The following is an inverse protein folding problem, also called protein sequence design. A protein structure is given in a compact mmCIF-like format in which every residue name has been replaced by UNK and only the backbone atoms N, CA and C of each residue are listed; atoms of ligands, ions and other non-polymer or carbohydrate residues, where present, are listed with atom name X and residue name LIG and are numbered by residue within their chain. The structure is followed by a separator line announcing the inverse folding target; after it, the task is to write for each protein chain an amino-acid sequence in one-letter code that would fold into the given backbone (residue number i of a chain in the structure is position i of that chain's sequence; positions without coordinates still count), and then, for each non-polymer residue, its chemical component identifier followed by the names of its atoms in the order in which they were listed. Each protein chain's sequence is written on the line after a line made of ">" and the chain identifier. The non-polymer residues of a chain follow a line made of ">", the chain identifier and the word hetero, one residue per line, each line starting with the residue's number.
data_IF_528596374592
#
_entry.id   IF_528596374592
#
_cell.length_a   1.000
_cell.length_b   1.000
_cell.length_c   1.000
_cell.angle_alpha   90.00
_cell.angle_beta   90.00
_cell.angle_gamma   90.00
#
_symmetry.space_group_name_H-M   'P 1'
#
loop_
_entity.id
_entity.type
_entity.pdbx_description
1 polymer ?
#
# COMPACT_ATOMS: atom_id res chain seq x y z
N UNK A 1 -2.28 50.05 6.91
CA UNK A 1 -0.89 48.98 7.00
C UNK A 1 -1.06 47.88 8.04
N UNK A 2 -2.19 48.53 8.74
CA UNK A 2 -2.14 47.21 10.61
C UNK A 2 -3.28 46.08 9.78
N UNK A 3 -3.94 47.10 9.48
CA UNK A 3 -5.43 45.53 9.02
C UNK A 3 -4.54 45.06 7.98
N UNK A 4 -3.58 45.20 6.84
CA UNK A 4 -3.24 44.67 5.73
C UNK A 4 -1.86 43.30 6.81
N UNK A 5 -1.44 44.27 7.45
CA UNK A 5 -0.49 42.68 8.13
C UNK A 5 -1.33 41.75 9.41
N UNK A 6 -2.42 42.48 9.66
CA UNK A 6 -3.36 41.35 10.66
C UNK A 6 -3.88 40.20 9.39
N UNK A 7 -4.52 40.95 7.98
CA UNK A 7 -4.94 39.90 7.37
C UNK A 7 -3.40 38.61 6.81
N UNK A 8 -2.06 39.31 6.70
CA UNK A 8 -1.02 38.18 6.51
C UNK A 8 -0.77 37.70 7.32
N UNK A 9 -1.06 38.15 8.43
CA UNK A 9 -0.35 37.18 9.57
C UNK A 9 -1.58 35.78 10.08
N UNK A 10 -2.89 36.10 9.49
CA UNK A 10 -3.91 35.27 9.66
C UNK A 10 -3.95 33.61 8.87
N UNK A 11 -3.55 34.55 7.90
CA UNK A 11 -3.02 33.81 6.44
C UNK A 11 -1.89 33.07 6.77
N UNK A 12 -0.89 33.56 7.40
CA UNK A 12 0.15 32.57 7.56
C UNK A 12 -0.13 31.63 8.68
N UNK A 13 -0.72 31.90 9.91
CA UNK A 13 -1.39 30.99 10.52
C UNK A 13 -1.88 29.33 9.87
N UNK A 14 -3.20 30.17 9.27
CA UNK A 14 -4.03 29.24 9.07
C UNK A 14 -3.16 27.95 8.33
N UNK A 15 -2.38 29.10 6.92
CA UNK A 15 -1.30 27.89 6.60
C UNK A 15 -0.36 27.05 7.47
N UNK A 16 0.24 27.36 7.82
CA UNK A 16 0.69 26.91 9.26
C UNK A 16 0.14 25.99 10.19
N UNK A 17 -1.22 25.92 10.22
CA UNK A 17 -2.37 24.95 10.91
C UNK A 17 -2.57 24.03 9.71
N UNK A 18 -3.11 24.28 8.19
CA UNK A 18 -2.96 23.31 7.23
C UNK A 18 -2.11 22.35 7.14
N UNK A 19 -0.65 22.81 7.00
CA UNK A 19 0.29 22.56 6.91
C UNK A 19 0.58 21.28 8.40
N UNK A 20 -0.08 21.31 9.21
CA UNK A 20 0.22 20.60 10.39
C UNK A 20 -0.66 19.47 10.02
N UNK A 21 -1.91 19.28 9.14
CA UNK A 21 -2.26 18.13 8.91
C UNK A 21 -1.82 16.87 7.80
N UNK A 22 -0.64 17.62 7.19
CA UNK A 22 -0.14 16.84 6.64
C UNK A 22 1.72 16.49 6.40
N UNK A 23 1.51 16.55 8.23
CA UNK A 23 2.93 16.27 8.39
C UNK A 23 3.22 14.74 8.17
N UNK A 24 4.84 14.37 7.46
CA UNK A 24 4.90 13.30 7.49
C UNK A 24 6.50 13.38 8.19
N UNK A 25 6.92 11.89 8.49
CA UNK A 25 8.30 11.52 9.07
C UNK A 25 9.04 11.60 7.61
N UNK A 26 10.40 11.72 8.24
CA UNK A 26 11.60 11.61 7.14
C UNK A 26 12.59 10.49 7.55
N UNK A 27 13.23 10.17 6.60
CA UNK A 27 14.28 9.58 7.22
C UNK A 27 14.71 8.06 7.36
N UNK A 28 13.68 7.11 6.82
CA UNK A 28 13.71 5.60 7.86
C UNK A 28 14.56 5.07 7.25
N UNK A 29 15.12 4.36 7.95
CA UNK A 29 16.37 3.08 7.48
C UNK A 29 16.19 2.52 6.53
N UNK A 30 15.10 1.67 6.63
CA UNK A 30 14.48 1.07 5.52
C UNK A 30 14.50 1.73 4.04
N UNK A 31 14.12 2.86 4.26
CA UNK A 31 14.08 3.36 2.33
C UNK A 31 15.39 3.54 1.27
N UNK A 32 16.62 3.41 2.58
CA UNK A 32 17.31 2.82 2.01
C UNK A 32 17.86 1.49 0.78
N UNK A 33 16.82 0.72 1.28
CA UNK A 33 17.08 -1.06 0.61
C UNK A 33 15.85 -0.67 -0.21
N UNK A 34 15.04 -0.26 0.03
CA UNK A 34 13.13 0.03 -0.65
C UNK A 34 13.73 0.47 -1.91
N UNK A 35 13.73 1.73 -1.96
CA UNK A 35 14.55 2.56 -3.12
C UNK A 35 15.41 1.92 -4.59
N UNK A 36 15.76 0.59 -3.92
CA UNK A 36 16.27 0.14 -4.84
C UNK A 36 15.93 -0.76 -5.67
N UNK A 37 14.89 -0.94 -5.86
CA UNK A 37 13.95 -1.81 -6.67
C UNK A 37 12.86 -1.72 -6.80
N UNK A 38 12.18 -2.05 -8.08
CA UNK A 38 10.94 -1.71 -8.95
C UNK A 38 9.89 -2.67 -8.24
N UNK A 39 9.14 -2.60 -8.42
CA UNK A 39 7.84 -3.54 -7.49
C UNK A 39 6.70 -3.91 -8.19
N UNK A 40 6.67 -5.42 -8.24
CA UNK A 40 4.96 -6.44 -9.35
C UNK A 40 4.55 -5.85 -8.11
N UNK A 41 3.16 -5.30 -8.76
CA UNK A 41 1.87 -5.10 -8.02
C UNK A 41 1.31 -6.85 -7.76
N UNK A 42 1.40 -7.10 -6.76
CA UNK A 42 0.58 -8.52 -6.37
C UNK A 42 1.37 -9.09 -7.14
N UNK A 43 2.72 -9.61 -7.40
CA UNK A 43 3.59 -10.20 -8.19
C UNK A 43 3.15 -9.85 -9.77
N UNK A 44 4.77 -10.66 -9.88
CA UNK A 44 4.54 -10.39 -12.06
C UNK A 44 4.01 -11.59 -12.24
N UNK A 45 2.37 -11.24 -12.46
CA UNK A 45 1.93 -11.55 -13.02
C UNK A 45 1.04 -11.70 -14.24
N UNK A 46 0.46 -12.68 -15.03
CA UNK A 46 -0.10 -12.58 -16.71
C UNK A 46 -1.07 -13.48 -16.49
N UNK A 47 -2.13 -12.80 -16.73
CA UNK A 47 -3.46 -13.45 -16.11
C UNK A 47 -4.07 -13.77 -18.05
N UNK A 48 -4.58 -15.30 -18.06
CA UNK A 48 -5.12 -15.79 -16.35
C UNK A 48 -3.76 -16.97 -16.11
N UNK A 49 -2.82 -17.33 -16.91
CA UNK A 49 -1.98 -18.49 -16.95
C UNK A 49 -1.17 -17.92 -15.79
N UNK A 50 -0.69 -17.09 -14.93
CA UNK A 50 -0.04 -16.83 -13.62
C UNK A 50 -0.75 -15.47 -13.44
N UNK A 51 -1.40 -15.99 -12.31
CA UNK A 51 -3.37 -15.17 -11.28
C UNK A 51 -2.15 -13.97 -10.22
N UNK A 52 -2.74 -12.66 -9.98
CA UNK A 52 -2.20 -11.87 -9.25
C UNK A 52 -2.34 -12.97 -7.84
N UNK A 53 -1.95 -12.07 -6.66
CA UNK A 53 -1.16 -12.52 -5.51
C UNK A 53 -1.26 -14.34 -5.38
N UNK A 54 -0.75 -14.74 -6.39
CA UNK A 54 0.10 -16.17 -6.82
C UNK A 54 1.05 -16.40 -6.16
N UNK A 55 1.88 -17.89 -5.59
CA UNK A 55 2.90 -18.08 -5.89
C UNK A 55 3.78 -18.18 -7.00
N UNK A 56 3.31 -18.32 -7.99
CA UNK A 56 3.77 -18.32 -9.49
C UNK A 56 4.06 -17.01 -9.82
N UNK A 57 3.60 -16.13 -9.56
CA UNK A 57 3.65 -14.47 -9.69
C UNK A 57 4.76 -14.35 -8.68
N UNK A 58 4.69 -14.34 -7.54
CA UNK A 58 5.84 -13.83 -6.56
C UNK A 58 7.07 -14.98 -6.84
N UNK A 59 7.12 -16.06 -7.69
CA UNK A 59 9.04 -16.68 -7.71
C UNK A 59 8.98 -16.53 -8.57
N UNK A 60 8.22 -15.77 -9.65
CA UNK A 60 8.82 -14.74 -10.96
C UNK A 60 9.17 -13.63 -11.02
N UNK A 61 8.60 -13.00 -10.23
CA UNK A 61 8.98 -11.48 -9.33
C UNK A 61 10.42 -11.83 -8.92
N UNK A 62 11.00 -13.05 -8.04
CA UNK A 62 11.76 -13.07 -7.26
C UNK A 62 13.21 -13.14 -8.20
N UNK A 63 12.96 -14.17 -9.20
CA UNK A 63 13.49 -14.92 -10.12
C UNK A 63 14.28 -13.91 -10.69
N UNK A 64 13.21 -12.46 -10.96
CA UNK A 64 14.01 -11.50 -12.04
C UNK A 64 14.32 -10.45 -10.81
N UNK A 65 14.67 -10.54 -9.61
CA UNK A 65 15.17 -9.50 -8.59
C UNK A 65 14.19 -8.68 -8.44
N UNK A 66 13.14 -8.25 -8.74
CA UNK A 66 11.97 -7.12 -8.57
C UNK A 66 11.39 -7.47 -7.01
N UNK A 67 11.49 -6.03 -6.40
CA UNK A 67 10.62 -6.14 -5.03
C UNK A 67 8.84 -6.84 -5.36
N UNK A 68 8.29 -6.86 -4.24
CA UNK A 68 6.99 -7.37 -4.72
C UNK A 68 5.46 -6.79 -4.06
N UNK A 69 4.97 -5.57 -4.15
CA UNK A 69 3.73 -5.43 -3.30
C UNK A 69 2.63 -6.26 -3.51
N UNK A 70 2.16 -6.95 -2.27
CA UNK A 70 0.70 -8.09 -2.27
C UNK A 70 -0.09 -7.62 -0.85
N UNK A 71 -1.36 -8.00 -1.01
CA UNK A 71 -2.38 -7.82 -0.17
C UNK A 71 -2.86 -8.92 0.55
N UNK A 72 -2.97 -8.12 1.79
CA UNK A 72 -3.42 -9.19 3.04
C UNK A 72 -4.48 -9.19 3.56
N UNK A 73 -5.29 -9.71 3.71
CA UNK A 73 -6.31 -9.94 5.14
C UNK A 73 -6.38 -10.59 5.32
N UNK A 74 -7.06 -10.42 7.30
CA UNK A 74 -7.35 -11.65 7.94
C UNK A 74 -8.33 -12.67 7.73
N UNK A 75 -7.63 -14.00 8.19
CA UNK A 75 -8.71 -14.78 8.14
C UNK A 75 -9.62 -15.09 9.20
N UNK A 76 -10.96 -15.75 9.55
CA UNK A 76 -11.69 -15.80 10.76
C UNK A 76 -10.68 -17.06 11.78
N UNK A 77 -10.08 -17.37 11.47
CA UNK A 77 -9.34 -18.18 12.33
C UNK A 77 -7.72 -17.02 12.63
N UNK A 78 -7.70 -15.56 12.24
CA UNK A 78 -7.10 -15.16 12.60
C UNK A 78 -5.34 -15.66 11.71
N UNK A 79 -5.41 -15.98 11.02
CA UNK A 79 -4.01 -16.18 9.68
C UNK A 79 -4.58 -15.16 8.72
N UNK A 80 -3.56 -15.00 8.08
CA UNK A 80 -3.22 -13.93 6.89
C UNK A 80 -2.94 -14.83 5.61
N UNK A 81 -4.04 -14.33 4.83
CA UNK A 81 -4.47 -14.47 3.36
C UNK A 81 -3.99 -13.59 2.59
N UNK A 82 -3.28 -14.20 1.74
CA UNK A 82 -2.99 -12.84 0.82
C UNK A 82 -3.10 -13.21 -1.04
N UNK A 83 -4.29 -11.57 -0.85
CA UNK A 83 -5.02 -11.85 -1.52
C UNK A 83 -6.19 -10.30 -2.01
N UNK A 84 -6.24 -9.77 -3.20
CA UNK A 84 -6.68 -8.67 -2.81
C UNK A 84 -7.88 -8.06 -2.81
N UNK A 85 -9.06 -8.57 -3.21
CA UNK A 85 -10.61 -8.54 -2.75
C UNK A 85 -10.84 -9.43 -1.58
N UNK A 86 -12.02 -8.42 -0.84
CA UNK A 86 -12.32 -8.79 0.35
C UNK A 86 -13.40 -10.46 0.02
N UNK A 87 -13.59 -10.53 -1.13
CA UNK A 87 -14.58 -11.55 -1.58
C UNK A 87 -13.63 -12.48 -2.65
N UNK A 88 -14.07 -13.40 -2.96
CA UNK A 88 -13.54 -14.78 -3.43
C UNK A 88 -13.69 -14.70 -5.42
N UNK A 89 -15.32 -13.90 -5.06
CA UNK A 89 -15.87 -13.91 -6.20
C UNK A 89 -15.03 -13.57 -7.68
N UNK A 90 -13.88 -12.41 -8.02
CA UNK A 90 -13.78 -12.07 -8.93
C UNK A 90 -12.27 -12.96 -9.03
N UNK A 91 -11.87 -13.37 -8.51
CA UNK A 91 -10.48 -14.09 -8.07
C UNK A 91 -10.91 -15.83 -8.23
N UNK A 92 -11.20 -16.43 -7.74
CA UNK A 92 -12.06 -17.92 -7.12
C UNK A 92 -13.48 -18.20 -7.80
N UNK A 93 -14.30 -17.17 -8.61
CA UNK A 93 -15.60 -17.49 -8.62
C UNK A 93 -16.62 -17.92 -7.60
N UNK A 94 -16.14 -17.61 -6.21
CA UNK A 94 -16.94 -18.27 -4.75
C UNK A 94 -17.65 -16.62 -4.04
N UNK A 95 -18.98 -16.49 -3.94
CA UNK A 95 -19.61 -15.48 -3.30
C UNK A 95 -19.49 -15.53 -1.81
N UNK A 96 -18.11 -15.41 -1.41
CA UNK A 96 -17.63 -15.47 0.09
C UNK A 96 -16.49 -14.86 0.38
N UNK A 97 -16.48 -14.26 1.79
CA UNK A 97 -15.68 -13.09 2.40
C UNK A 97 -14.42 -13.98 2.71
N UNK A 98 -13.21 -13.30 2.17
CA UNK A 98 -11.85 -14.28 3.69
C UNK A 98 -12.17 -14.18 4.81
N UNK A 99 -12.75 -13.27 5.28
CA UNK A 99 -13.04 -13.25 6.66
C UNK A 99 -13.56 -14.20 7.48
N UNK A 100 -14.58 -14.63 6.38
CA UNK A 100 -15.46 -15.35 7.04
C UNK A 100 -15.23 -16.85 6.89
N UNK A 101 -13.79 -17.20 6.23
CA UNK A 101 -13.14 -18.45 6.07
C UNK A 101 -12.21 -18.48 6.77
N UNK A 102 -11.54 -20.02 7.28
CA UNK A 102 -10.11 -20.71 8.23
C UNK A 102 -9.28 -20.57 7.02
N UNK A 103 -7.88 -20.53 7.47
CA UNK A 103 -6.83 -20.79 6.41
C UNK A 103 -7.19 -22.25 5.37
N UNK A 104 -7.62 -23.08 6.19
CA UNK A 104 -7.97 -24.41 5.69
C UNK A 104 -9.05 -24.59 4.86
N UNK A 105 -10.02 -23.89 5.15
CA UNK A 105 -11.28 -23.35 3.87
C UNK A 105 -10.57 -22.89 3.04
N UNK A 106 -10.19 -21.97 2.96
CA UNK A 106 -9.30 -20.98 1.76
C UNK A 106 -8.22 -22.10 0.86
N UNK A 107 -7.94 -23.27 1.41
CA UNK A 107 -7.18 -23.99 0.19
C UNK A 107 -8.51 -24.85 -0.38
N UNK A 108 -9.13 -24.81 -0.30
CA UNK A 108 -10.40 -25.05 -1.19
C UNK A 108 -10.46 -24.43 -2.30
N UNK A 109 -10.33 -23.17 -2.68
CA UNK A 109 -9.87 -22.15 -3.73
C UNK A 109 -8.92 -22.12 -4.51
N UNK A 110 -9.44 -21.90 -5.81
CA UNK A 110 -8.38 -21.87 -7.18
C UNK A 110 -8.42 -20.52 -7.41
N UNK A 111 -7.44 -20.05 -7.98
CA UNK A 111 -7.14 -18.82 -8.17
C UNK A 111 -7.21 -18.51 -10.09
N UNK A 112 -8.25 -17.58 -10.23
CA UNK A 112 -8.41 -17.97 -11.86
C UNK A 112 -9.10 -18.83 -12.61
N UNK A 113 -9.07 -20.14 -11.98
CA UNK A 113 -9.05 -21.56 -12.64
C UNK A 113 -7.80 -21.89 -13.09
N UNK A 114 -6.70 -21.78 -12.52
CA UNK A 114 -5.42 -22.66 -12.43
C UNK A 114 -5.22 -23.57 -11.38
N UNK A 115 -4.35 -24.10 -11.51
CA UNK A 115 -4.23 -25.26 -10.33
C UNK A 115 -3.18 -24.01 -9.07
N UNK A 116 -3.20 -22.61 -8.96
CA UNK A 116 -2.49 -21.75 -8.09
C UNK A 116 -3.72 -21.68 -6.81
N UNK A 117 -3.64 -22.27 -5.38
CA UNK A 117 -4.21 -21.21 -4.40
C UNK A 117 -3.85 -20.32 -3.70
N UNK A 118 -4.79 -19.84 -3.26
CA UNK A 118 -4.50 -18.64 -2.36
C UNK A 118 -3.50 -18.41 -1.25
N UNK A 119 -2.36 -18.13 -1.10
CA UNK A 119 -0.66 -18.20 -0.50
C UNK A 119 -2.01 -17.32 0.72
N UNK A 120 -0.98 -18.40 1.82
CA UNK A 120 -0.90 -17.75 3.07
C UNK A 120 0.49 -16.37 3.09
N UNK A 121 0.35 -15.72 4.08
CA UNK A 121 1.53 -14.71 3.85
C UNK A 121 3.34 -15.63 4.61
N UNK A 122 2.83 -16.63 5.77
CA UNK A 122 3.91 -17.07 5.41
C UNK A 122 4.66 -17.97 4.46
N UNK A 123 4.07 -18.36 3.64
CA UNK A 123 4.51 -18.66 2.00
C UNK A 123 5.23 -17.90 1.52
N UNK A 124 4.72 -17.07 0.99
CA UNK A 124 5.22 -15.81 0.79
C UNK A 124 6.48 -15.34 1.35
N UNK A 125 6.76 -14.86 2.50
CA UNK A 125 7.90 -14.83 3.66
C UNK A 125 8.80 -15.81 3.48
N UNK A 126 8.14 -16.78 3.22
CA UNK A 126 9.56 -17.91 2.73
C UNK A 126 10.34 -18.08 1.90
N UNK A 127 9.41 -17.35 0.53
CA UNK A 127 9.73 -17.51 -0.88
C UNK A 127 11.01 -15.97 -0.42
N UNK A 128 10.73 -14.94 0.45
CA UNK A 128 11.62 -14.03 -0.13
C UNK A 128 12.16 -13.91 1.37
N UNK A 129 12.85 -15.07 2.14
CA UNK A 129 13.55 -14.53 2.88
C UNK A 129 15.21 -14.63 2.63
N UNK A 130 15.80 -13.99 2.72
CA UNK A 130 17.01 -12.50 2.35
C UNK A 130 17.43 -12.44 0.85
N UNK A 131 15.98 -12.23 0.28
CA UNK A 131 15.89 -11.67 -1.19
C UNK A 131 15.68 -10.45 -1.25
N UNK A 132 14.37 -10.00 -2.53
CA UNK A 132 13.63 -9.00 -2.78
C UNK A 132 12.79 -8.20 -1.53
N UNK A 133 12.77 -6.97 -1.51
CA UNK A 133 12.34 -6.31 -0.54
C UNK A 133 10.69 -6.76 -1.05
N UNK A 134 9.75 -6.57 0.42
CA UNK A 134 8.54 -6.50 -0.08
C UNK A 134 7.45 -5.41 0.33
N UNK A 135 6.53 -4.70 -0.32
CA UNK A 135 5.38 -3.87 0.09
C UNK A 135 4.42 -4.60 0.63
N UNK A 136 3.65 -4.77 1.95
CA UNK A 136 2.97 -5.14 2.46
C UNK A 136 1.26 -4.52 2.71
N UNK A 137 0.26 -4.20 1.81
CA UNK A 137 -1.01 -4.15 1.87
C UNK A 137 -1.63 -4.15 3.07
N UNK A 138 -2.12 -3.93 4.11
CA UNK A 138 -3.31 -4.05 4.66
C UNK A 138 -4.70 -3.45 4.51
N UNK A 139 -4.91 -5.00 4.11
CA UNK A 139 -6.72 -4.50 3.71
C UNK A 139 -7.68 -5.05 4.96
N UNK A 140 -7.91 -4.03 5.62
CA UNK A 140 -8.90 -3.94 6.74
C UNK A 140 -10.00 -3.54 6.50
N UNK A 141 -10.63 -4.86 6.48
CA UNK A 141 -12.26 -5.52 6.41
C UNK A 141 -13.11 -5.53 7.90
N UNK A 142 -14.23 -4.47 8.00
CA UNK A 142 -15.09 -4.77 9.45
C UNK A 142 -14.69 -4.37 10.97
N UNK A 143 -13.86 -3.48 10.39
CA UNK A 143 -12.99 -2.81 11.30
C UNK A 143 -11.97 -3.79 12.49
N UNK A 144 -11.75 -5.02 11.70
CA UNK A 144 -10.56 -5.51 11.87
C UNK A 144 -9.17 -5.07 11.91
N UNK A 145 -8.84 -3.76 11.83
CA UNK A 145 -7.66 -2.69 11.48
C UNK A 145 -6.50 -3.17 12.67
N UNK A 146 -6.90 -3.32 13.57
CA UNK A 146 -5.98 -3.91 14.78
C UNK A 146 -5.09 -4.77 14.92
N UNK A 147 -6.26 -5.76 14.99
CA UNK A 147 -5.97 -7.69 14.71
C UNK A 147 -5.32 -7.81 13.46
N UNK A 148 -5.61 -6.81 12.56
CA UNK A 148 -4.99 -7.58 11.46
C UNK A 148 -3.50 -6.83 11.24
N UNK A 149 -3.39 -5.61 11.27
CA UNK A 149 -1.99 -5.02 12.04
C UNK A 149 -1.00 -5.76 12.88
N UNK A 150 -1.02 -6.57 13.82
CA UNK A 150 -0.79 -6.62 14.87
C UNK A 150 -0.51 -8.29 14.74
N UNK A 151 -1.31 -9.06 13.57
CA UNK A 151 -0.89 -10.07 13.31
C UNK A 151 -0.30 -10.41 12.40
N UNK A 152 0.02 -9.30 10.91
CA UNK A 152 0.81 -8.57 10.39
C UNK A 152 2.24 -8.54 10.66
N UNK A 153 2.61 -7.67 11.89
CA UNK A 153 3.54 -7.31 12.70
C UNK A 153 4.41 -8.37 13.48
N UNK A 154 3.27 -9.24 13.85
CA UNK A 154 4.19 -10.54 14.61
C UNK A 154 4.43 -11.49 13.52
N UNK A 155 3.72 -12.02 12.08
CA UNK A 155 4.35 -13.30 11.44
C UNK A 155 5.49 -12.06 10.65
N UNK A 156 5.76 -10.90 10.46
CA UNK A 156 6.88 -9.92 9.57
C UNK A 156 7.79 -10.41 9.82
N UNK A 157 8.02 -10.22 11.63
CA UNK A 157 9.68 -10.54 12.57
C UNK A 157 10.12 -11.69 12.73
N UNK A 158 9.43 -12.67 12.69
CA UNK A 158 9.68 -14.26 12.48
C UNK A 158 10.46 -14.55 11.05
N UNK A 159 10.57 -13.50 9.75
CA UNK A 159 11.10 -13.61 8.64
C UNK A 159 12.15 -13.04 8.47
N UNK A 160 13.71 -12.97 8.46
CA UNK A 160 14.51 -12.05 7.71
C UNK A 160 13.88 -11.30 6.16
N UNK A 161 13.17 -10.61 5.96
CA UNK A 161 12.55 -10.18 5.02
C UNK A 161 12.96 -8.35 5.27
N UNK A 162 13.35 -7.83 4.22
CA UNK A 162 13.11 -6.71 4.12
C UNK A 162 11.31 -5.98 3.60
N UNK A 163 11.09 -5.22 4.21
CA UNK A 163 9.63 -4.84 4.14
C UNK A 163 9.23 -3.51 4.91
N UNK A 164 8.11 -2.80 3.76
CA UNK A 164 7.32 -1.89 4.58
C UNK A 164 5.85 -2.37 4.50
N UNK A 165 4.67 -1.52 5.05
CA UNK A 165 3.72 -1.35 5.36
C UNK A 165 2.99 -0.25 4.73
N UNK A 166 1.92 -0.76 3.65
CA UNK A 166 0.83 0.16 3.46
C UNK A 166 -0.45 0.28 3.80
N UNK A 167 -1.41 0.96 3.83
CA UNK A 167 -2.87 0.46 3.25
C UNK A 167 -3.43 1.93 3.16
N UNK A 168 -5.12 1.96 2.84
CA UNK A 168 -5.53 2.91 2.89
C UNK A 168 -6.42 3.28 3.48
N UNK A 169 -6.57 2.15 4.61
CA UNK A 169 -7.37 2.53 6.09
C UNK A 169 -6.19 3.02 7.09
N UNK A 170 -6.41 4.62 7.39
CA UNK A 170 -5.75 5.24 8.15
C UNK A 170 -5.52 4.40 9.43
N UNK A 171 -6.25 3.83 10.14
CA UNK A 171 -6.26 3.02 11.55
C UNK A 171 -5.63 2.35 11.46
N UNK A 172 -5.22 1.54 10.51
CA UNK A 172 -3.74 0.61 10.47
C UNK A 172 -2.54 1.61 10.57
N UNK A 173 -2.31 2.46 10.02
CA UNK A 173 -1.33 3.20 10.17
C UNK A 173 -1.27 4.01 11.56
N UNK A 174 -1.96 4.12 12.27
CA UNK A 174 -2.34 5.00 13.23
C UNK A 174 -1.73 3.76 14.21
N UNK A 175 -2.08 2.32 14.59
CA UNK A 175 -1.42 1.60 15.05
C UNK A 175 -0.64 1.09 15.07
N UNK A 176 0.12 1.24 13.69
CA UNK A 176 1.96 1.10 13.33
C UNK A 176 2.44 2.08 14.06
N UNK A 177 1.65 3.66 13.89
CA UNK A 177 2.55 4.71 14.66
C UNK A 177 2.34 4.50 16.43
N UNK A 178 1.73 3.84 16.78
CA UNK A 178 1.57 3.88 18.05
C UNK A 178 2.29 2.75 18.66
N UNK A 179 2.15 1.41 18.21
CA UNK A 179 3.00 0.41 18.66
C UNK A 179 4.56 -0.57 18.25
N UNK A 180 4.16 -0.14 16.61
CA UNK A 180 5.67 -0.38 16.10
C UNK A 180 5.96 0.64 15.54
N UNK A 181 6.35 1.75 15.89
CA UNK A 181 6.93 2.96 15.25
C UNK A 181 8.40 2.48 14.70
N UNK A 182 9.06 1.82 14.78
CA UNK A 182 10.35 1.01 14.16
C UNK A 182 10.04 0.32 12.56
N UNK A 183 8.94 0.21 12.05
CA UNK A 183 8.25 -0.49 11.28
C UNK A 183 8.08 0.97 9.81
N UNK A 184 8.56 0.85 8.65
CA UNK A 184 8.43 1.57 7.47
C UNK A 184 6.83 1.90 6.78
N UNK A 185 6.03 2.95 7.36
CA UNK A 185 4.68 3.09 6.81
C UNK A 185 4.64 3.98 5.80
N UNK A 186 3.49 3.36 4.59
CA UNK A 186 3.14 4.12 3.41
C UNK A 186 1.26 4.59 3.85
N UNK A 187 1.33 5.74 3.51
CA UNK A 187 -0.18 6.42 3.30
C UNK A 187 -0.83 5.76 1.66
N UNK A 188 -1.38 4.90 1.51
CA UNK A 188 -2.22 4.90 0.56
C UNK A 188 -3.32 5.80 0.12
N UNK A 189 -3.68 6.60 -1.32
CA UNK A 189 -4.65 7.36 -1.50
C UNK A 189 -4.51 7.13 -3.08
N UNK A 190 -5.45 7.79 -3.69
CA UNK A 190 -6.19 7.90 -5.03
C UNK A 190 -6.94 9.63 -4.90
N UNK A 191 -7.56 9.95 -6.01
CA UNK A 191 -8.64 10.75 -6.32
C UNK A 191 -10.00 9.88 -6.09
N UNK A 192 -10.79 9.63 -4.90
CA UNK A 192 -11.33 8.65 -4.48
C UNK A 192 -12.85 9.28 -5.15
N UNK A 193 -12.73 10.70 -5.25
CA UNK A 193 -14.54 11.19 -5.45
C UNK A 193 -14.30 11.16 -7.14
N UNK A 194 -13.52 11.52 -7.57
CA UNK A 194 -13.53 11.27 -9.30
C UNK A 194 -13.79 9.37 -9.47
N UNK A 195 -12.92 8.65 -9.08
CA UNK A 195 -12.83 7.14 -9.47
C UNK A 195 -14.27 6.46 -9.34
N UNK A 196 -14.77 7.02 -8.40
CA UNK A 196 -16.26 6.34 -7.50
C UNK A 196 -15.92 5.59 -6.48
N UNK A 197 -14.47 5.36 -6.26
CA UNK A 197 -13.81 3.81 -5.39
C UNK A 197 -14.43 4.20 -3.71
N UNK A 198 -14.93 4.65 -3.73
CA UNK A 198 -15.39 5.30 -1.95
C UNK A 198 -15.94 3.70 -1.49
N UNK A 199 -16.06 2.98 -1.44
CA UNK A 199 -16.48 1.45 -0.62
C UNK A 199 -17.49 2.48 0.21
N UNK A 200 -18.51 2.85 -0.61
CA UNK A 200 -19.69 3.22 0.35
C UNK A 200 -19.74 4.51 1.92
N UNK A 201 -18.05 4.93 1.78
CA UNK A 201 -17.60 5.69 2.96
C UNK A 201 -18.34 7.12 2.03
N UNK A 202 -18.37 8.61 3.46
CA UNK A 202 -18.69 9.67 3.20
C UNK A 202 -18.22 10.60 1.73
N UNK A 203 -18.33 11.61 1.52
CA UNK A 203 -17.89 12.44 0.57
C UNK A 203 -16.91 13.39 1.61
N UNK A 204 -16.91 13.36 2.50
CA UNK A 204 -16.20 13.83 3.66
C UNK A 204 -15.03 13.28 3.94
N UNK A 205 -15.25 12.03 4.38
CA UNK A 205 -14.14 10.66 4.62
C UNK A 205 -13.61 10.96 3.37
N UNK A 206 -13.72 10.85 2.02
CA UNK A 206 -13.49 10.40 0.88
C UNK A 206 -12.51 11.86 0.67
N UNK A 207 -12.80 12.95 0.86
CA UNK A 207 -11.95 13.94 0.64
C UNK A 207 -10.78 14.27 1.53
N UNK A 208 -11.40 13.99 2.64
CA UNK A 208 -9.69 13.74 4.22
C UNK A 208 -8.80 12.62 3.26
N UNK A 209 -9.21 11.69 2.85
CA UNK A 209 -8.58 10.74 2.57
C UNK A 209 -7.79 11.32 1.30
N UNK A 210 -8.09 11.67 -0.17
CA UNK A 210 -7.98 11.89 -1.00
C UNK A 210 -6.91 13.22 -0.98
N UNK A 211 -6.89 14.15 -0.16
CA UNK A 211 -6.41 15.04 0.75
C UNK A 211 -5.23 15.17 1.71
N UNK A 212 -5.05 13.69 2.02
CA UNK A 212 -3.75 13.26 2.63
C UNK A 212 -3.95 14.14 4.23
N UNK A 213 -5.15 14.24 4.69
CA UNK A 213 -5.40 15.49 5.56
C UNK A 213 -5.36 14.23 7.31
N UNK A 214 -4.62 13.04 6.95
CA UNK A 214 -4.80 12.42 8.17
C UNK A 214 -3.41 11.95 8.68
N UNK A 215 -2.35 12.70 7.68
CA UNK A 215 -1.28 12.26 7.87
C UNK A 215 -0.62 12.89 9.13
N UNK A 216 -1.14 13.99 9.55
CA UNK A 216 -1.00 14.57 11.16
C UNK A 216 -0.83 13.12 12.24
N UNK A 217 -2.15 12.65 12.43
CA UNK A 217 -2.41 11.05 12.52
C UNK A 217 -1.33 10.13 12.32
N UNK A 218 -1.44 9.37 11.26
CA UNK A 218 -0.56 8.42 10.47
C UNK A 218 1.40 8.73 10.53
N UNK A 219 1.54 9.93 10.13
CA UNK A 219 2.95 9.68 9.52
C UNK A 219 3.41 9.17 9.44
N UNK A 220 2.85 9.01 8.02
CA UNK A 220 3.88 8.08 6.80
C UNK A 220 4.95 8.28 6.79
N UNK A 221 5.96 7.33 6.21
CA UNK A 221 7.69 7.48 5.95
C UNK A 221 7.54 7.75 4.39
N UNK A 222 6.22 7.31 3.84
CA UNK A 222 6.23 7.69 2.70
C UNK A 222 4.44 7.98 2.22
N UNK A 223 4.05 8.47 0.77
CA UNK A 223 2.76 8.04 0.21
C UNK A 223 2.69 7.50 -1.07
N UNK A 224 2.29 6.50 -0.99
CA UNK A 224 1.58 5.67 -2.38
C UNK A 224 0.62 6.44 -2.57
N UNK A 225 0.68 6.58 -3.93
CA UNK A 225 -0.42 7.22 -4.86
C UNK A 225 -0.62 7.25 -6.26
N UNK A 226 -1.71 6.70 -6.67
CA UNK A 226 -1.91 6.84 -7.58
C UNK A 226 -1.23 7.81 -8.69
N UNK A 227 -0.80 7.04 -9.82
CA UNK A 227 0.23 7.54 -10.91
C UNK A 227 -0.68 8.90 -11.33
N UNK A 228 -1.69 8.50 -12.32
CA UNK A 228 -2.51 9.49 -13.10
C UNK A 228 -3.33 10.18 -12.17
N UNK A 229 -3.50 10.38 -10.36
CA UNK A 229 -4.04 11.64 -9.87
C UNK A 229 -2.29 12.01 -9.34
N UNK A 230 -0.91 11.95 -9.28
CA UNK A 230 0.31 12.48 -8.90
C UNK A 230 -0.17 13.99 -8.73
N UNK A 231 -1.02 14.77 -9.45
CA UNK A 231 -0.99 16.35 -10.02
C UNK A 231 -2.06 17.00 -8.35
N UNK A 232 -1.77 16.08 -7.18
CA UNK A 232 -2.96 16.76 -6.36
C UNK A 232 -2.15 17.51 -5.34
N UNK A 233 -2.61 18.70 -5.44
CA UNK A 233 -1.38 19.72 -4.42
C UNK A 233 -1.43 19.36 -3.01
N UNK A 234 -1.96 18.48 -2.51
CA UNK A 234 -1.19 18.30 -1.12
C UNK A 234 -0.11 16.86 -1.16
N UNK A 235 -0.36 16.24 -2.00
CA UNK A 235 0.69 15.41 -2.33
C UNK A 235 1.97 16.04 -2.39
N UNK A 236 2.17 17.71 -3.42
CA UNK A 236 3.17 18.03 -3.89
C UNK A 236 3.64 18.90 -2.55
N UNK A 237 2.35 19.38 -1.63
CA UNK A 237 2.98 19.56 -0.20
C UNK A 237 4.06 19.00 0.47
N UNK A 238 3.39 17.44 0.52
CA UNK A 238 4.16 16.59 1.43
C UNK A 238 5.73 16.36 1.12
N UNK A 239 5.42 16.62 -0.41
CA UNK A 239 6.95 16.30 -1.16
C UNK A 239 7.77 17.25 -0.82
N UNK A 240 7.32 18.79 -0.36
CA UNK A 240 7.59 20.32 -1.07
C UNK A 240 8.11 20.03 0.63
N UNK A 241 7.41 20.40 1.64
CA UNK A 241 7.37 20.80 2.61
C UNK A 241 8.11 19.60 3.64
N UNK A 242 7.88 18.65 3.64
CA UNK A 242 8.06 17.47 4.38
C UNK A 242 8.87 16.70 3.66
N UNK A 243 10.00 16.20 2.46
CA UNK A 243 10.37 15.75 1.75
C UNK A 243 9.68 14.34 1.78
N UNK A 244 8.39 14.50 2.22
CA UNK A 244 8.24 12.21 1.97
C UNK A 244 8.65 12.18 0.74
N UNK A 245 8.48 10.66 0.79
CA UNK A 245 8.98 10.10 -0.24
C UNK A 245 7.62 9.28 -0.99
N UNK A 246 7.56 9.41 -2.93
CA UNK A 246 6.39 8.96 -3.19
C UNK A 246 6.54 7.26 -3.89
N UNK A 247 5.85 7.01 -3.66
CA UNK A 247 5.48 5.26 -4.31
C UNK A 247 4.51 5.86 -5.60
N UNK A 248 4.88 5.55 -6.56
CA UNK A 248 3.64 5.57 -7.56
C UNK A 248 3.02 4.26 -8.16
N UNK A 249 2.04 4.01 -8.08
CA UNK A 249 1.22 3.00 -8.34
C UNK A 249 -0.10 2.97 -9.61
N UNK A 250 -0.69 2.56 -10.31
CA UNK A 250 -0.16 1.68 -10.64
C UNK A 250 0.45 2.05 -12.47
N UNK A 251 2.03 1.68 -12.37
CA UNK A 251 2.47 1.65 -13.42
C UNK A 251 2.08 0.56 -14.84
N UNK A 252 1.65 1.33 -15.79
CA UNK A 252 1.47 0.51 -16.88
C UNK A 252 1.84 0.57 -18.08
N UNK A 253 2.58 1.30 -18.70
CA UNK A 253 3.58 1.52 -19.43
C UNK A 253 4.95 1.73 -19.14
N UNK A 254 5.70 1.51 -20.27
CA UNK A 254 7.40 2.23 -20.22
C UNK A 254 7.51 4.06 -19.83
N UNK A 255 7.04 4.76 -20.34
CA UNK A 255 6.82 6.19 -20.34
C UNK A 255 6.09 6.93 -18.86
N UNK A 256 5.30 6.01 -18.36
CA UNK A 256 4.65 6.05 -17.22
C UNK A 256 5.86 5.89 -16.07
N UNK A 257 6.66 4.35 -16.21
CA UNK A 257 7.63 4.48 -15.30
C UNK A 257 8.81 5.17 -15.69
N UNK A 258 9.31 5.80 -16.24
CA UNK A 258 10.16 6.40 -16.68
C UNK A 258 9.95 8.09 -16.30
N UNK A 259 8.72 8.29 -16.26
CA UNK A 259 8.37 9.89 -15.72
C UNK A 259 7.89 9.68 -14.15
N UNK A 260 7.52 8.84 -13.94
CA UNK A 260 8.11 8.38 -12.09
C UNK A 260 9.55 8.49 -11.74
N UNK A 261 10.11 7.52 -12.43
CA UNK A 261 12.08 7.48 -11.80
C UNK A 261 12.71 8.84 -12.01
N UNK A 262 12.31 9.71 -13.34
CA UNK A 262 13.03 10.89 -13.35
C UNK A 262 12.48 11.43 -12.40
N UNK A 263 10.89 11.56 -11.86
CA UNK A 263 10.73 12.21 -10.34
C UNK A 263 11.66 11.68 -9.21
N UNK A 264 12.05 11.07 -9.47
CA UNK A 264 12.95 10.26 -8.09
C UNK A 264 11.89 9.06 -7.05
N UNK A 265 10.82 8.87 -7.46
CA UNK A 265 9.65 8.40 -6.76
C UNK A 265 10.06 6.77 -7.37
N UNK A 266 9.47 6.03 -6.22
CA UNK A 266 9.61 4.54 -6.24
C UNK A 266 8.31 3.77 -7.53
N UNK A 267 8.21 2.73 -7.90
CA UNK A 267 7.11 2.11 -8.96
C UNK A 267 6.96 0.80 -8.37
N UNK A 268 5.50 1.09 -8.35
CA UNK A 268 4.73 -0.54 -8.66
C UNK A 268 3.89 -0.46 -9.67
N UNK A 269 4.68 -1.10 -10.49
CA UNK A 269 4.55 -1.79 -12.18
C UNK A 269 3.23 -2.80 -12.16
N UNK A 270 2.83 -3.10 -13.10
CA UNK A 270 1.64 -3.72 -13.71
C UNK A 270 1.68 -3.93 -15.40
N UNK A 271 1.78 -5.13 -15.96
CA UNK A 271 1.67 -4.87 -17.26
C UNK A 271 2.87 -5.11 -18.56
N UNK A 272 4.08 -4.62 -17.75
CA UNK A 272 4.95 -3.94 -18.48
C UNK A 272 5.84 -4.67 -18.03
N UNK A 273 6.55 -5.17 -19.08
CA UNK A 273 8.10 -5.99 -18.65
C UNK A 273 9.19 -4.36 -18.25
N UNK A 274 9.82 -3.89 -16.75
CA UNK A 274 10.20 -3.38 -17.04
C UNK A 274 12.04 -3.45 -17.23
N UNK A 275 12.12 -4.61 -17.77
CA UNK A 275 13.19 -4.73 -18.76
C UNK A 275 13.77 -4.49 -20.05
N UNK A 276 12.52 -4.68 -20.66
CA UNK A 276 12.19 -4.24 -22.27
C UNK A 276 12.61 -2.62 -21.93
#
# INVERSE_FOLDING_TARGET
>A
MLIILLVLLIIVVLFELYSLLLVCRRGHPMWKILRLFRYAHRGWHDKPQIPENSMAAFRRAAEHHFGVELDVHLTRDGRLAVIHDASLLRTAGADVLVEDLTAEELQAYRLEGTDEHIPMLEEVLALFEGKTPLIVELKAERGNHAALTEAACALLDQYRVNYCVESFDPRCLMWLRKHRPDICRGQLSQAFLRHGDGGGQSKLTLFVLEHLLLNCTTRPDFIAYRFSDRKNLNLRWCRKLFRVQEVNWTITTKEEMEAAEQDGNLVIFERVDPRA
#
